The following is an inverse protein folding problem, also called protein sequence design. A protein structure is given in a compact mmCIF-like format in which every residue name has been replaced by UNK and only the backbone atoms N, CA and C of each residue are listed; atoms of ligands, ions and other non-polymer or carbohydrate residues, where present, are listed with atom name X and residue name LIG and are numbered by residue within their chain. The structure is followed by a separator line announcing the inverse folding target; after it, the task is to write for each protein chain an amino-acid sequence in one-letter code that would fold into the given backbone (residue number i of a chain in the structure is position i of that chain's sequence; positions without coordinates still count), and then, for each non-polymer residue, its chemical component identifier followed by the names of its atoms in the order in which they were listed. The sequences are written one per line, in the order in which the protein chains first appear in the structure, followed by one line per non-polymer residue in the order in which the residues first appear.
data_IF_176204452918
#
_entry.id   IF_176204452918
#
_cell.length_a   1.000
_cell.length_b   1.000
_cell.length_c   1.000
_cell.angle_alpha   90.00
_cell.angle_beta   90.00
_cell.angle_gamma   90.00
#
_symmetry.space_group_name_H-M   'P 1'
#
loop_
_entity.id
_entity.type
_entity.pdbx_description
1 polymer ?
#
# COMPACT_ATOMS: atom_id res chain seq x y z
N UNK A 1 40.74 -59.01 11.66
CA UNK A 1 40.05 -57.89 10.71
C UNK A 1 38.67 -57.58 10.11
N UNK A 2 37.73 -56.82 10.52
CA UNK A 2 36.99 -56.88 10.27
C UNK A 2 36.45 -55.75 9.32
N UNK A 3 35.93 -55.89 7.99
CA UNK A 3 35.70 -55.14 6.78
C UNK A 3 34.82 -54.07 7.14
N UNK A 4 35.30 -52.57 6.69
CA UNK A 4 34.78 -51.49 6.79
C UNK A 4 32.99 -51.41 6.99
N UNK A 5 32.34 -50.41 7.27
CA UNK A 5 30.68 -50.53 7.50
C UNK A 5 30.58 -49.29 6.46
N UNK A 6 30.16 -49.51 5.87
CA UNK A 6 30.22 -48.21 4.30
C UNK A 6 28.84 -47.68 4.93
N UNK A 7 29.18 -46.06 4.93
CA UNK A 7 28.15 -45.19 5.48
C UNK A 7 27.56 -44.63 4.10
N UNK A 8 26.48 -44.87 4.78
CA UNK A 8 25.08 -44.47 3.36
C UNK A 8 25.00 -43.06 3.53
N UNK A 9 24.81 -43.11 2.22
CA UNK A 9 25.13 -41.62 1.17
C UNK A 9 23.27 -41.14 1.57
N UNK A 10 23.37 -39.88 1.86
CA UNK A 10 22.11 -39.29 2.02
C UNK A 10 21.38 -39.60 1.10
N UNK A 11 20.27 -39.90 0.79
CA UNK A 11 19.25 -40.30 -0.64
C UNK A 11 18.56 -38.45 -0.59
N UNK A 12 19.31 -38.45 -1.53
CA UNK A 12 18.36 -36.32 -2.31
C UNK A 12 17.40 -36.43 -2.45
N UNK A 13 16.36 -36.78 -2.13
CA UNK A 13 14.97 -36.92 -2.63
C UNK A 13 14.33 -35.84 -1.56
N UNK A 14 14.68 -36.36 -0.22
CA UNK A 14 13.79 -35.47 0.32
C UNK A 14 14.10 -33.81 0.86
N UNK A 15 15.37 -33.72 0.22
CA UNK A 15 15.70 -32.29 -0.37
C UNK A 15 14.97 -31.35 -1.00
N UNK A 16 14.88 -32.40 -2.05
CA UNK A 16 14.25 -31.38 -3.29
C UNK A 16 12.50 -31.41 -3.19
N UNK A 17 11.68 -32.34 -2.30
CA UNK A 17 10.41 -32.37 -1.92
C UNK A 17 9.98 -30.63 -0.98
N UNK A 18 11.10 -30.77 0.12
CA UNK A 18 10.91 -29.72 0.84
C UNK A 18 11.24 -27.82 0.14
N UNK A 19 12.42 -28.20 -0.84
CA UNK A 19 12.19 -26.67 -1.82
C UNK A 19 11.43 -26.37 -2.22
N UNK A 20 10.59 -27.36 -2.59
CA UNK A 20 9.50 -27.38 -3.81
C UNK A 20 7.95 -26.48 -2.79
N UNK A 21 8.01 -27.06 -2.10
CA UNK A 21 7.24 -26.73 -1.08
C UNK A 21 7.07 -25.31 -0.14
N UNK A 22 8.20 -24.76 0.10
CA UNK A 22 8.60 -23.37 0.68
C UNK A 22 8.73 -22.74 -0.69
N UNK A 23 8.92 -22.82 -2.01
CA UNK A 23 9.04 -21.56 -3.56
C UNK A 23 7.24 -21.74 -3.39
N UNK A 24 6.87 -22.78 -3.46
CA UNK A 24 4.87 -22.56 -4.18
C UNK A 24 4.11 -21.66 -2.53
N UNK A 25 4.37 -21.63 -1.35
CA UNK A 25 4.43 -21.50 -0.48
C UNK A 25 4.76 -19.35 -0.41
N UNK A 26 5.67 -19.25 -0.88
CA UNK A 26 6.67 -18.26 -1.57
C UNK A 26 5.69 -17.10 -2.38
N UNK A 27 4.85 -17.57 -3.47
CA UNK A 27 4.26 -16.79 -4.81
C UNK A 27 2.70 -17.14 -4.21
N UNK A 28 2.29 -17.55 -3.54
CA UNK A 28 0.75 -17.62 -2.91
C UNK A 28 0.01 -16.32 -3.15
N UNK A 29 0.63 -15.14 -2.87
CA UNK A 29 0.25 -13.84 -2.73
C UNK A 29 -0.23 -13.44 -4.30
N UNK A 30 0.92 -13.58 -5.28
CA UNK A 30 1.27 -13.45 -6.93
C UNK A 30 0.03 -14.44 -7.33
N UNK A 31 -0.08 -15.74 -6.79
CA UNK A 31 -1.17 -16.42 -7.46
C UNK A 31 -2.60 -15.98 -6.87
N UNK A 32 -2.79 -15.31 -6.10
CA UNK A 32 -4.29 -14.94 -5.25
C UNK A 32 -4.32 -13.14 -6.41
N UNK A 33 -3.17 -12.47 -6.62
CA UNK A 33 -3.19 -11.41 -7.66
C UNK A 33 -3.61 -12.30 -8.77
N UNK A 34 -3.06 -13.06 -9.01
CA UNK A 34 -3.03 -13.64 -10.78
C UNK A 34 -4.42 -13.67 -11.06
N UNK A 35 -5.02 -14.80 -10.27
CA UNK A 35 -6.24 -15.48 -9.81
C UNK A 35 -7.60 -14.30 -10.07
N UNK A 36 -7.24 -13.37 -9.05
CA UNK A 36 -8.26 -12.45 -8.94
C UNK A 36 -8.14 -11.32 -10.12
N UNK A 37 -6.85 -11.08 -10.83
CA UNK A 37 -6.61 -10.15 -12.14
C UNK A 37 -7.88 -10.93 -13.13
N UNK A 38 -7.75 -12.52 -13.31
CA UNK A 38 -8.52 -13.53 -14.02
C UNK A 38 -9.86 -13.21 -14.01
N UNK A 39 -10.31 -13.11 -13.08
CA UNK A 39 -11.89 -13.03 -12.75
C UNK A 39 -12.13 -12.22 -12.77
N UNK A 40 -11.41 -10.90 -12.79
CA UNK A 40 -11.88 -9.27 -13.27
C UNK A 40 -12.08 -9.48 -14.58
N UNK A 41 -10.95 -10.21 -15.53
CA UNK A 41 -10.60 -9.99 -16.98
C UNK A 41 -12.35 -10.69 -17.50
N UNK A 42 -12.53 -11.63 -16.76
CA UNK A 42 -13.28 -12.44 -17.02
C UNK A 42 -14.65 -11.77 -17.23
N UNK A 43 -15.12 -11.26 -15.89
CA UNK A 43 -16.13 -10.55 -15.19
C UNK A 43 -16.79 -9.52 -16.39
N UNK A 44 -15.68 -8.78 -16.26
CA UNK A 44 -15.55 -7.73 -17.16
C UNK A 44 -16.18 -7.63 -18.77
N UNK A 45 -15.42 -8.77 -19.20
CA UNK A 45 -15.94 -9.35 -20.78
C UNK A 45 -17.36 -10.05 -20.88
N UNK A 46 -18.30 -11.04 -19.67
CA UNK A 46 -19.75 -11.28 -19.23
C UNK A 46 -20.01 -10.22 -19.45
N UNK A 47 -20.00 -8.81 -18.82
CA UNK A 47 -20.78 -7.52 -18.53
C UNK A 47 -20.54 -6.79 -19.60
N UNK A 48 -19.79 -7.02 -20.57
CA UNK A 48 -19.58 -6.04 -21.85
C UNK A 48 -18.96 -4.62 -21.41
N UNK A 49 -18.11 -4.93 -20.36
CA UNK A 49 -17.55 -3.26 -19.68
C UNK A 49 -16.03 -3.57 -20.47
N UNK A 50 -15.57 -2.39 -21.06
CA UNK A 50 -14.42 -1.93 -21.58
C UNK A 50 -13.33 -2.26 -21.05
N UNK A 51 -11.93 -2.74 -21.40
CA UNK A 51 -11.10 -2.76 -20.40
C UNK A 51 -10.00 -1.40 -20.75
N UNK A 52 -10.54 -0.31 -19.82
CA UNK A 52 -9.32 0.62 -20.26
C UNK A 52 -8.57 1.28 -19.28
N UNK A 53 -7.30 0.65 -19.29
CA UNK A 53 -6.19 1.40 -18.01
C UNK A 53 -5.86 2.83 -18.54
N UNK A 54 -6.06 3.77 -17.75
CA UNK A 54 -5.04 5.02 -18.18
C UNK A 54 -3.59 4.77 -17.30
N UNK A 55 -3.03 4.02 -18.04
CA UNK A 55 -1.55 3.41 -17.64
C UNK A 55 -0.34 5.13 -17.12
N UNK A 56 -0.46 5.85 -17.79
CA UNK A 56 -0.45 7.17 -17.87
C UNK A 56 -0.92 8.15 -16.69
N UNK A 57 -1.79 7.70 -16.20
CA UNK A 57 -2.31 8.69 -15.03
C UNK A 57 -2.20 7.68 -13.93
N UNK A 58 -1.78 6.59 -13.71
CA UNK A 58 -1.54 5.72 -13.13
C UNK A 58 -0.06 5.62 -12.64
N UNK A 59 0.64 5.90 -13.73
CA UNK A 59 2.15 5.39 -13.55
C UNK A 59 2.57 7.33 -12.97
N UNK A 60 1.96 8.47 -13.54
CA UNK A 60 2.08 9.64 -12.42
C UNK A 60 2.03 9.55 -11.07
N UNK A 61 0.45 8.92 -11.09
CA UNK A 61 0.34 8.99 -9.38
C UNK A 61 1.15 8.41 -8.42
N UNK A 62 1.72 6.82 -8.82
CA UNK A 62 2.83 6.08 -8.35
C UNK A 62 3.91 6.76 -8.12
N UNK A 63 4.20 7.68 -9.46
CA UNK A 63 5.62 8.25 -8.94
C UNK A 63 5.58 8.92 -8.43
N UNK A 64 4.75 10.04 -7.96
CA UNK A 64 4.58 10.87 -6.71
C UNK A 64 4.48 10.28 -5.59
N UNK A 65 4.13 8.83 -5.30
CA UNK A 65 4.04 8.05 -3.87
C UNK A 65 5.41 7.44 -4.29
N UNK A 66 5.87 6.91 -5.17
CA UNK A 66 7.54 6.37 -5.14
C UNK A 66 8.59 7.50 -4.61
N UNK A 67 8.52 8.65 -4.80
CA UNK A 67 9.07 9.77 -4.49
C UNK A 67 9.21 10.49 -3.04
N UNK A 68 7.77 10.29 -2.62
CA UNK A 68 7.44 10.32 -1.27
C UNK A 68 7.93 9.52 -0.55
N UNK A 69 7.86 7.63 -0.56
CA UNK A 69 8.07 6.74 -0.49
C UNK A 69 9.53 6.94 0.52
N UNK A 70 10.17 7.32 -0.96
CA UNK A 70 12.14 7.41 -0.61
C UNK A 70 12.03 8.49 0.28
N UNK A 71 11.80 9.99 0.14
CA UNK A 71 11.64 11.05 1.37
C UNK A 71 11.62 10.57 2.52
N UNK A 72 10.20 9.89 2.75
CA UNK A 72 10.01 9.04 4.00
C UNK A 72 10.71 8.34 4.76
N UNK A 73 11.01 6.96 3.86
CA UNK A 73 11.83 6.56 4.75
C UNK A 73 13.32 6.95 4.59
N UNK A 74 14.03 7.82 4.55
CA UNK A 74 14.74 8.85 4.81
C UNK A 74 15.25 9.35 5.94
N UNK A 75 13.43 9.98 6.33
CA UNK A 75 13.21 10.77 7.37
C UNK A 75 12.84 9.33 8.25
N UNK A 76 12.51 8.60 8.49
CA UNK A 76 12.55 7.77 9.34
C UNK A 76 13.88 6.97 9.73
N UNK A 77 14.59 6.72 8.39
CA UNK A 77 16.23 6.27 8.57
C UNK A 77 16.90 6.81 9.75
N UNK A 78 16.87 8.29 9.18
CA UNK A 78 17.48 8.93 10.34
C UNK A 78 16.75 9.37 11.55
N UNK A 79 15.70 8.95 11.83
CA UNK A 79 15.04 9.29 13.29
C UNK A 79 14.93 7.58 13.90
N UNK A 80 15.58 6.28 12.99
CA UNK A 80 15.58 5.36 14.02
C UNK A 80 16.38 4.33 13.76
N UNK A 81 16.97 4.77 12.62
CA UNK A 81 18.13 3.55 12.31
C UNK A 81 19.58 4.17 12.79
N UNK A 82 20.36 2.47 13.40
CA UNK A 82 21.62 3.11 13.80
C UNK A 82 22.45 3.90 12.05
N UNK A 83 23.12 4.55 12.54
CA UNK A 83 23.91 5.45 10.74
C UNK A 83 24.24 4.46 10.13
N UNK A 84 24.68 3.15 10.18
CA UNK A 84 25.05 2.42 9.69
C UNK A 84 24.51 1.71 8.29
N UNK A 85 23.37 2.27 7.97
CA UNK A 85 23.04 2.25 6.45
C UNK A 85 23.34 3.41 5.43
N UNK A 86 23.70 4.56 6.15
CA UNK A 86 24.02 5.19 5.06
C UNK A 86 25.32 5.64 5.31
N UNK A 87 26.45 4.79 6.39
CA UNK A 87 27.79 5.32 6.46
C UNK A 87 28.17 4.48 4.66
N UNK A 88 28.20 3.45 4.67
CA UNK A 88 28.83 3.24 3.00
C UNK A 88 28.59 4.08 2.12
N UNK A 89 27.52 4.83 1.93
CA UNK A 89 26.36 5.54 0.66
C UNK A 89 27.53 6.93 1.11
N UNK A 90 27.79 7.44 2.56
CA UNK A 90 28.49 8.86 2.69
C UNK A 90 29.64 8.51 2.42
N UNK A 91 30.63 7.51 2.94
CA UNK A 91 32.05 7.65 2.61
C UNK A 91 32.06 7.02 0.83
N UNK A 92 31.54 6.61 0.30
CA UNK A 92 31.79 6.36 -0.50
C UNK A 92 31.43 7.52 -1.98
N UNK A 93 30.65 8.64 -1.34
CA UNK A 93 30.09 9.36 -2.48
C UNK A 93 31.22 10.88 -2.08
N UNK A 94 32.28 10.71 -0.92
CA UNK A 94 32.64 11.87 -0.34
C UNK A 94 33.93 11.44 -1.36
N UNK A 95 34.39 10.13 -2.17
CA UNK A 95 35.27 9.96 -2.65
C UNK A 95 35.08 10.52 -4.45
N UNK A 96 33.38 10.89 -4.47
CA UNK A 96 33.62 10.98 -5.86
C UNK A 96 32.47 11.82 -6.19
N UNK A 97 32.77 13.21 -5.94
CA UNK A 97 31.47 14.04 -5.80
C UNK A 97 30.98 14.43 -6.86
N UNK A 98 31.84 14.43 -8.41
CA UNK A 98 31.50 14.43 -9.55
C UNK A 98 30.20 12.82 -9.90
N UNK A 99 30.42 12.48 -9.46
CA UNK A 99 29.22 11.55 -9.64
C UNK A 99 27.92 11.15 -8.94
N UNK A 100 27.92 12.09 -8.09
CA UNK A 100 26.87 13.06 -7.49
C UNK A 100 26.19 13.86 -8.57
N UNK A 101 27.17 15.13 -8.97
CA UNK A 101 26.71 16.38 -9.53
C UNK A 101 26.14 15.31 -11.12
N UNK A 102 26.73 14.59 -11.75
CA UNK A 102 26.43 13.76 -12.57
C UNK A 102 25.06 12.90 -12.48
N UNK A 103 24.69 12.48 -11.32
CA UNK A 103 23.54 11.76 -11.22
C UNK A 103 22.35 12.94 -10.84
N UNK A 104 22.77 14.07 -10.39
CA UNK A 104 21.97 15.25 -9.77
C UNK A 104 21.51 15.99 -11.45
N UNK A 105 22.28 15.85 -12.12
CA UNK A 105 22.06 16.71 -13.13
C UNK A 105 20.83 15.78 -14.80
N UNK A 106 21.58 14.63 -14.28
CA UNK A 106 20.88 13.37 -15.26
C UNK A 106 19.38 13.15 -14.87
N UNK A 107 19.59 13.14 -13.26
CA UNK A 107 17.89 13.48 -12.75
C UNK A 107 17.54 14.41 -12.91
N UNK A 108 17.60 15.45 -12.90
CA UNK A 108 17.20 17.15 -13.13
C UNK A 108 16.74 16.69 -14.61
N UNK A 109 17.52 16.82 -15.59
CA UNK A 109 17.48 16.60 -16.95
C UNK A 109 16.14 16.01 -16.82
N UNK A 110 16.09 15.02 -16.45
CA UNK A 110 14.78 13.39 -16.81
C UNK A 110 13.78 13.90 -16.69
N UNK A 111 14.02 14.81 -15.40
CA UNK A 111 12.31 15.72 -14.42
C UNK A 111 11.97 16.69 -14.87
N UNK A 112 12.67 17.26 -16.01
CA UNK A 112 12.62 18.18 -16.78
C UNK A 112 11.88 17.72 -18.33
N UNK A 113 12.44 16.76 -18.60
CA UNK A 113 11.66 15.96 -19.70
C UNK A 113 10.35 15.13 -19.90
N UNK A 114 10.65 14.22 -18.78
CA UNK A 114 9.62 13.02 -18.33
C UNK A 114 8.75 13.70 -17.10
N UNK A 115 7.71 12.45 -17.15
CA UNK A 115 6.36 12.75 -15.95
C UNK A 115 7.31 12.66 -14.93
N UNK A 116 7.51 12.96 -13.35
CA UNK A 116 8.04 12.63 -12.14
C UNK A 116 8.63 11.21 -12.51
N UNK A 117 7.42 10.10 -12.42
CA UNK A 117 7.75 8.80 -12.46
C UNK A 117 9.51 8.25 -13.25
N UNK A 118 8.77 8.16 -14.25
CA UNK A 118 9.99 7.98 -15.52
C UNK A 118 11.35 8.40 -15.32
N UNK A 119 11.17 9.46 -14.47
CA UNK A 119 12.21 9.98 -13.83
C UNK A 119 13.03 9.69 -12.63
N UNK A 120 12.20 9.09 -11.64
CA UNK A 120 12.41 8.49 -10.51
C UNK A 120 12.69 6.97 -10.55
N UNK A 121 11.98 6.64 -11.71
CA UNK A 121 12.04 4.98 -12.05
C UNK A 121 13.39 4.86 -12.30
N UNK A 122 14.03 6.07 -13.49
CA UNK A 122 15.52 5.90 -14.23
C UNK A 122 16.33 6.20 -13.44
N UNK A 123 16.29 7.35 -12.32
CA UNK A 123 17.13 7.27 -11.09
C UNK A 123 17.34 6.42 -10.14
N UNK A 124 16.61 5.26 -9.83
CA UNK A 124 16.31 4.14 -9.76
C UNK A 124 17.69 3.17 -9.76
N UNK A 125 16.71 2.86 -11.13
CA UNK A 125 17.57 2.12 -12.30
C UNK A 125 18.89 2.41 -11.92
N UNK A 126 19.32 3.61 -12.21
CA UNK A 126 20.70 4.08 -12.69
C UNK A 126 21.45 3.71 -11.06
N UNK A 127 21.03 4.55 -10.59
CA UNK A 127 22.02 3.95 -9.14
C UNK A 127 21.86 2.80 -8.85
N UNK A 128 20.85 1.89 -9.36
CA UNK A 128 20.78 0.28 -9.20
C UNK A 128 21.99 -0.16 -10.02
N UNK A 129 22.42 0.25 -11.38
CA UNK A 129 22.73 -0.29 -12.18
C UNK A 129 24.64 0.47 -12.13
N UNK A 130 24.89 1.61 -11.39
CA UNK A 130 26.11 2.04 -10.91
C UNK A 130 26.07 1.36 -9.82
N UNK A 131 25.86 0.78 -8.92
CA UNK A 131 26.27 0.23 -7.57
C UNK A 131 26.07 -1.48 -8.07
N UNK A 132 25.15 -1.58 -8.98
CA UNK A 132 25.42 -3.34 -10.13
C UNK A 132 26.82 -3.15 -10.53
N UNK A 133 27.37 -2.46 -11.34
CA UNK A 133 28.69 -1.98 -11.41
C UNK A 133 30.04 -2.08 -10.85
N UNK A 134 29.65 -1.05 -9.61
CA UNK A 134 30.82 -1.17 -8.65
C UNK A 134 31.22 -1.82 -7.54
N UNK A 135 30.11 -3.36 -7.46
CA UNK A 135 30.62 -3.84 -6.39
C UNK A 135 30.14 -5.28 -6.96
N UNK A 136 29.83 -5.88 -8.06
CA UNK A 136 29.57 -6.99 -8.59
C UNK A 136 28.26 -7.70 -8.11
N UNK A 137 28.59 -8.94 -7.26
CA UNK A 137 27.32 -9.41 -6.71
C UNK A 137 26.28 -8.53 -5.92
N UNK A 138 27.17 -8.05 -4.86
CA UNK A 138 26.53 -6.94 -4.22
C UNK A 138 25.41 -5.74 -4.49
N UNK A 139 25.21 -6.23 -5.77
CA UNK A 139 24.23 -4.92 -6.14
C UNK A 139 22.60 -6.06 -6.44
N UNK A 140 22.66 -6.66 -5.69
CA UNK A 140 21.73 -8.04 -5.21
C UNK A 140 20.90 -7.32 -4.15
N UNK A 141 21.36 -6.20 -3.25
CA UNK A 141 21.19 -5.89 -2.52
C UNK A 141 20.03 -4.39 -2.56
N UNK A 142 20.44 -3.31 -3.36
CA UNK A 142 19.08 -3.22 -4.62
C UNK A 142 18.15 -3.53 -5.03
N UNK A 143 18.40 -4.69 -5.44
CA UNK A 143 17.20 -5.50 -5.81
C UNK A 143 16.04 -6.48 -5.51
N UNK A 144 16.77 -6.26 -3.97
CA UNK A 144 15.86 -6.59 -2.93
C UNK A 144 14.10 -6.63 -3.03
N UNK A 145 14.15 -5.10 -2.97
CA UNK A 145 13.16 -4.32 -2.78
C UNK A 145 12.08 -3.97 -4.36
N UNK A 146 12.32 -4.25 -5.60
CA UNK A 146 12.11 -4.55 -6.73
C UNK A 146 11.03 -5.46 -7.06
N UNK A 147 11.18 -6.55 -6.72
CA UNK A 147 10.39 -7.94 -6.89
C UNK A 147 8.95 -7.85 -6.09
N UNK A 148 9.21 -7.32 -4.26
CA UNK A 148 7.94 -6.85 -4.00
C UNK A 148 7.37 -5.59 -4.50
N UNK A 149 7.93 -4.57 -4.95
CA UNK A 149 7.45 -3.26 -5.18
C UNK A 149 6.25 -3.77 -6.46
N UNK A 150 7.27 -4.51 -7.69
CA UNK A 150 6.47 -4.81 -8.61
C UNK A 150 5.02 -5.60 -8.36
N UNK A 151 5.50 -6.39 -7.39
CA UNK A 151 3.89 -7.18 -6.64
C UNK A 151 3.38 -6.45 -6.33
N UNK A 152 3.43 -5.09 -5.56
CA UNK A 152 2.50 -4.56 -4.75
C UNK A 152 1.48 -3.70 -6.20
N UNK A 153 2.63 -3.36 -7.01
CA UNK A 153 1.88 -2.53 -7.94
C UNK A 153 1.40 -3.12 -9.35
N UNK A 154 1.21 -4.72 -9.16
CA UNK A 154 0.35 -5.42 -10.05
C UNK A 154 -1.06 -5.59 -9.22
N UNK A 155 -0.63 -6.17 -7.96
CA UNK A 155 -1.91 -6.01 -6.71
C UNK A 155 -2.44 -4.81 -7.15
N UNK A 156 -2.17 -3.82 -6.65
CA UNK A 156 -2.92 -2.86 -6.40
C UNK A 156 -3.80 -2.26 -7.74
N UNK A 157 -3.21 -2.77 -9.06
CA UNK A 157 -3.99 -2.34 -10.43
C UNK A 157 -4.93 -3.06 -9.94
N UNK A 158 -4.74 -4.51 -9.62
CA UNK A 158 -5.85 -5.57 -9.68
C UNK A 158 -6.88 -5.19 -8.76
N UNK A 159 -6.80 -4.55 -7.71
CA UNK A 159 -7.75 -3.75 -6.80
C UNK A 159 -8.74 -2.72 -7.07
N UNK A 160 -7.86 -1.76 -7.93
CA UNK A 160 -8.58 -1.03 -8.40
C UNK A 160 -10.01 -1.22 -9.47
N UNK A 161 -8.93 -1.85 -10.16
CA UNK A 161 -9.43 -2.24 -11.42
C UNK A 161 -10.93 -3.79 -11.05
N UNK A 162 -10.73 -3.94 -10.36
CA UNK A 162 -11.71 -4.88 -9.57
C UNK A 162 -12.73 -4.08 -8.34
N UNK A 163 -12.47 -2.95 -7.50
CA UNK A 163 -13.47 -1.90 -7.18
C UNK A 163 -14.06 -1.16 -8.70
N UNK A 164 -13.31 -0.89 -9.64
CA UNK A 164 -14.03 -0.61 -10.47
C UNK A 164 -15.08 -0.88 -11.20
N UNK A 165 -14.98 -2.43 -11.11
CA UNK A 165 -15.77 -3.42 -11.67
C UNK A 165 -17.05 -3.32 -11.02
N UNK A 166 -17.12 -3.63 -9.13
CA UNK A 166 -17.62 -3.91 -7.94
C UNK A 166 -18.66 -3.12 -8.08
N UNK A 167 -18.17 -1.66 -8.28
CA UNK A 167 -19.04 -0.16 -8.42
C UNK A 167 -19.71 -0.10 -9.60
N UNK A 168 -19.83 -0.70 -10.87
CA UNK A 168 -20.53 -0.46 -11.96
C UNK A 168 -21.33 -1.46 -11.81
N UNK A 169 -21.03 -2.98 -11.69
CA UNK A 169 -22.43 -4.20 -11.75
C UNK A 169 -23.70 -4.26 -10.14
N UNK A 170 -22.58 -3.63 -9.02
CA UNK A 170 -23.66 -3.26 -7.88
C UNK A 170 -24.29 -1.95 -8.17
N UNK A 171 -25.60 -1.90 -7.21
CA UNK A 171 -26.59 -1.01 -7.77
C UNK A 171 -26.55 -1.13 -6.02
N UNK A 172 -26.58 -1.87 -5.18
CA UNK A 172 -27.08 -1.81 -3.38
C UNK A 172 -26.13 -0.66 -3.19
N UNK A 173 -26.68 -0.23 -2.15
CA UNK A 173 -26.16 0.96 -1.12
C UNK A 173 -26.66 0.51 0.14
N UNK A 174 -25.51 0.32 1.40
CA UNK A 174 -25.63 -0.10 2.57
C UNK A 174 -25.30 0.59 3.46
N UNK A 175 -24.76 2.19 3.03
CA UNK A 175 -23.98 3.26 3.21
C UNK A 175 -24.98 3.80 4.96
N UNK A 176 -26.26 3.92 4.32
CA UNK A 176 -27.28 3.99 5.24
C UNK A 176 -27.29 3.30 7.03
N UNK A 177 -27.00 2.09 6.50
CA UNK A 177 -27.09 0.70 7.97
C UNK A 177 -25.38 1.22 8.40
N UNK A 178 -24.28 1.96 7.94
CA UNK A 178 -23.23 2.07 8.52
C UNK A 178 -23.54 3.60 8.66
N UNK A 179 -24.07 4.22 9.07
CA UNK A 179 -24.21 5.93 8.94
C UNK A 179 -25.03 5.61 10.32
N UNK A 180 -26.27 4.72 10.45
CA UNK A 180 -27.11 4.65 11.85
C UNK A 180 -26.27 4.03 12.41
N UNK A 181 -25.24 3.06 12.30
CA UNK A 181 -24.07 2.42 13.41
C UNK A 181 -23.21 3.96 13.81
N UNK A 182 -23.16 4.40 12.95
CA UNK A 182 -22.00 5.33 12.91
C UNK A 182 -22.87 6.66 14.19
N UNK A 183 -24.24 6.63 14.17
CA UNK A 183 -24.71 7.70 15.38
C UNK A 183 -24.56 7.39 16.59
N UNK A 184 -24.86 5.89 16.17
CA UNK A 184 -24.77 5.02 17.73
C UNK A 184 -23.17 5.23 18.78
N UNK A 185 -22.68 4.64 17.70
CA UNK A 185 -21.26 5.66 18.19
C UNK A 185 -20.67 6.83 19.08
N UNK A 186 -21.43 7.30 18.06
CA UNK A 186 -21.43 9.40 18.54
C UNK A 186 -22.60 10.21 19.03
N UNK A 187 -22.70 9.09 19.89
CA UNK A 187 -23.86 9.68 21.21
C UNK A 187 -25.40 10.11 20.34
N UNK A 188 -25.62 9.78 18.59
CA UNK A 188 -26.61 10.63 17.79
C UNK A 188 -26.24 11.61 17.24
N UNK A 189 -24.64 12.08 17.24
CA UNK A 189 -24.38 12.37 15.94
C UNK A 189 -23.93 11.86 14.93
N UNK A 190 -23.90 12.24 13.59
CA UNK A 190 -23.29 11.87 12.41
C UNK A 190 -21.75 12.55 12.30
N UNK A 191 -20.90 11.50 11.51
CA UNK A 191 -19.37 12.36 11.18
C UNK A 191 -19.85 13.61 10.67
N UNK A 192 -20.28 13.78 9.64
CA UNK A 192 -20.23 14.48 8.14
C UNK A 192 -21.06 16.14 9.70
N UNK A 193 -21.90 15.69 10.47
CA UNK A 193 -22.09 16.61 11.77
C UNK A 193 -20.88 17.15 12.30
N UNK A 194 -20.47 15.97 13.00
CA UNK A 194 -18.46 16.22 13.50
C UNK A 194 -17.55 17.10 12.73
N UNK A 195 -17.52 16.72 11.41
CA UNK A 195 -16.55 17.22 10.85
C UNK A 195 -16.94 18.56 10.05
N UNK A 196 -17.75 19.07 9.88
CA UNK A 196 -18.44 20.37 9.45
C UNK A 196 -18.38 20.99 10.94
N UNK A 197 -19.01 21.06 11.96
CA UNK A 197 -18.58 21.60 13.57
C UNK A 197 -16.71 21.99 13.46
N UNK A 198 -16.04 20.64 13.08
CA UNK A 198 -14.66 21.10 13.62
C UNK A 198 -14.08 21.85 12.95
N UNK A 199 -14.26 21.69 11.18
CA UNK A 199 -13.79 22.52 10.34
C UNK A 199 -14.08 23.86 10.07
N UNK A 200 -15.26 24.24 10.68
CA UNK A 200 -16.29 25.70 10.79
C UNK A 200 -14.97 26.51 12.13
N UNK A 201 -14.59 25.52 12.98
CA UNK A 201 -14.15 26.06 13.74
C UNK A 201 -12.56 26.01 13.72
N UNK A 202 -11.90 24.80 13.44
CA UNK A 202 -10.39 24.62 13.10
C UNK A 202 -9.66 25.54 12.55
N UNK A 203 -8.44 25.92 12.84
CA UNK A 203 -7.63 26.79 12.08
C UNK A 203 -7.14 26.29 10.91
N UNK A 204 -6.51 26.27 9.76
CA UNK A 204 -6.35 26.13 8.04
C UNK A 204 -5.04 25.18 8.49
N UNK A 205 -3.93 25.59 9.38
CA UNK A 205 -3.02 25.21 9.87
C UNK A 205 -3.27 23.36 10.33
N UNK A 206 -4.33 23.27 11.14
CA UNK A 206 -5.08 22.35 11.28
C UNK A 206 -5.56 20.89 10.50
N UNK A 207 -6.36 22.07 9.81
CA UNK A 207 -7.57 21.11 8.41
C UNK A 207 -6.01 20.57 7.67
N UNK A 208 -5.13 21.75 7.24
CA UNK A 208 -3.77 21.15 6.58
C UNK A 208 -2.86 19.90 7.07
N UNK A 209 -2.84 20.19 7.82
CA UNK A 209 -2.10 19.02 8.74
C UNK A 209 -3.13 17.48 8.74
N UNK A 210 -3.80 17.28 8.89
CA UNK A 210 -5.06 16.52 8.84
C UNK A 210 -4.92 15.85 7.11
N UNK A 211 -4.41 16.56 6.22
CA UNK A 211 -4.51 16.43 4.57
C UNK A 211 -3.11 16.14 4.64
N UNK A 212 -2.44 16.18 4.75
CA UNK A 212 -1.14 16.16 4.48
C UNK A 212 -0.69 14.47 5.43
N UNK A 213 -1.17 14.53 6.53
CA UNK A 213 -1.47 13.25 7.33
C UNK A 213 -2.29 12.00 6.42
N UNK A 214 -3.44 12.24 5.64
CA UNK A 214 -4.02 11.49 5.01
C UNK A 214 -3.52 11.18 3.68
N UNK A 215 -2.71 12.16 3.13
CA UNK A 215 -2.13 11.48 2.01
C UNK A 215 -0.52 11.15 2.22
N UNK A 216 0.03 11.30 3.21
CA UNK A 216 1.34 10.08 3.55
C UNK A 216 0.76 8.88 3.99
N UNK A 217 0.13 8.09 3.64
CA UNK A 217 0.15 7.03 4.20
C UNK A 217 0.67 5.71 2.82
N UNK A 218 0.58 6.21 1.71
CA UNK A 218 1.09 6.25 0.65
C UNK A 218 2.90 5.90 0.58
N UNK A 219 3.61 7.02 1.41
CA UNK A 219 4.87 7.04 1.83
C UNK A 219 4.89 6.27 2.58
N UNK A 220 4.26 5.56 3.60
CA UNK A 220 4.48 5.10 4.89
C UNK A 220 4.25 3.53 4.16
N UNK A 221 3.25 3.26 2.85
CA UNK A 221 3.64 1.89 2.71
C UNK A 221 4.63 1.40 1.88
N UNK A 222 5.31 2.47 1.15
CA UNK A 222 6.48 2.64 0.46
C UNK A 222 7.36 2.36 1.36
N UNK A 223 7.54 3.21 2.00
CA UNK A 223 8.59 3.67 2.96
C UNK A 223 9.01 1.86 3.78
N UNK A 224 7.82 1.51 4.68
CA UNK A 224 7.86 0.18 4.96
C UNK A 224 8.44 -1.29 3.94
N UNK A 225 7.87 -0.59 2.80
CA UNK A 225 8.13 -2.00 1.88
C UNK A 225 9.81 -1.68 1.54
N UNK A 226 10.84 -0.33 1.40
CA UNK A 226 11.48 -0.14 1.50
C UNK A 226 12.70 -1.02 2.67
N UNK A 227 11.74 -0.48 3.50
CA UNK A 227 12.69 -0.77 4.99
C UNK A 227 12.92 -2.55 5.12
N UNK A 228 11.95 -2.47 5.09
CA UNK A 228 11.83 -4.39 5.30
C UNK A 228 12.35 -5.24 4.37
N UNK A 229 12.26 -4.58 2.88
CA UNK A 229 13.59 -5.06 1.84
C UNK A 229 14.70 -5.00 1.99
N UNK A 230 15.34 -3.83 2.50
CA UNK A 230 16.44 -3.57 2.32
C UNK A 230 16.88 -4.08 3.54
N UNK A 231 16.61 -4.20 4.91
CA UNK A 231 17.05 -4.11 6.21
C UNK A 231 17.44 -5.68 6.46
N UNK A 232 15.75 -6.22 6.19
CA UNK A 232 15.44 -7.95 6.97
C UNK A 232 15.90 -8.35 5.81
N UNK A 233 15.36 -8.62 4.47
CA UNK A 233 15.68 -9.30 3.29
C UNK A 233 14.41 -9.10 2.33
N UNK A 234 14.19 -9.62 1.02
CA UNK A 234 13.49 -9.66 0.20
C UNK A 234 11.94 -10.13 0.71
N UNK A 235 12.31 -11.17 1.09
CA UNK A 235 11.25 -12.36 1.61
C UNK A 235 10.69 -11.46 2.62
N UNK A 236 10.81 -10.81 3.59
CA UNK A 236 10.23 -9.57 4.41
C UNK A 236 9.14 -8.58 3.50
N UNK A 237 9.98 -8.29 2.38
CA UNK A 237 8.80 -7.74 1.88
C UNK A 237 8.24 -8.31 0.92
N UNK A 238 7.78 -9.44 0.51
CA UNK A 238 7.03 -10.16 -0.11
C UNK A 238 6.23 -10.56 0.99
N UNK A 239 6.07 -10.41 2.70
CA UNK A 239 5.27 -10.90 3.28
C UNK A 239 4.84 -9.72 3.73
N UNK A 240 4.89 -8.70 3.96
CA UNK A 240 4.42 -7.07 3.65
C UNK A 240 3.37 -7.20 2.67
N UNK A 241 3.82 -6.97 1.53
CA UNK A 241 3.04 -7.05 0.43
C UNK A 241 1.94 -7.82 0.71
N UNK A 242 1.77 -8.93 0.18
CA UNK A 242 1.10 -9.95 0.90
C UNK A 242 0.18 -10.22 1.51
N UNK A 243 0.66 -9.51 3.16
CA UNK A 243 -0.44 -9.13 4.04
C UNK A 243 -1.37 -7.71 3.43
N UNK A 244 -0.67 -6.84 2.61
CA UNK A 244 -1.43 -5.72 2.07
C UNK A 244 -2.67 -5.91 1.80
N UNK A 245 -2.37 -7.09 0.18
CA UNK A 245 -3.25 -7.23 -0.99
C UNK A 245 -3.87 -8.25 -0.51
N UNK A 246 -3.95 -9.92 0.53
CA UNK A 246 -4.47 -10.35 1.50
C UNK A 246 -5.51 -9.48 2.28
N UNK A 247 -5.35 -8.36 2.37
CA UNK A 247 -6.06 -6.78 3.42
C UNK A 247 -6.99 -6.48 2.57
N UNK A 248 -6.66 -6.04 1.27
CA UNK A 248 -7.61 -5.84 0.40
C UNK A 248 -8.13 -6.49 -0.51
N UNK A 249 -8.07 -8.19 -0.55
CA UNK A 249 -8.56 -9.07 -0.97
C UNK A 249 -10.20 -9.27 -0.01
N UNK A 250 -9.68 -9.21 1.45
CA UNK A 250 -10.85 -9.17 2.12
C UNK A 250 -11.68 -8.29 2.08
N UNK A 251 -11.81 -7.15 2.00
CA UNK A 251 -11.91 -5.50 1.62
C UNK A 251 -13.03 -5.99 0.66
N UNK A 252 -12.56 -6.15 -0.69
CA UNK A 252 -13.52 -6.83 -2.09
C UNK A 252 -14.23 -7.40 -1.52
N UNK A 253 -13.99 -8.93 -1.19
CA UNK A 253 -15.30 -9.61 -1.00
C UNK A 253 -16.18 -8.99 0.33
N UNK A 254 -16.12 -8.09 1.23
CA UNK A 254 -16.94 -7.50 1.99
C UNK A 254 -17.68 -7.09 1.07
N UNK A 255 -16.86 -5.76 0.69
CA UNK A 255 -17.40 -4.67 -0.36
C UNK A 255 -18.53 -5.34 -1.49
N UNK A 256 -18.42 -6.56 -1.89
CA UNK A 256 -18.81 -7.04 -3.13
C UNK A 256 -20.36 -7.91 -2.32
N UNK A 257 -20.64 -7.82 -1.43
CA UNK A 257 -21.03 -8.45 -0.50
C UNK A 257 -22.22 -7.17 0.52
N UNK A 258 -21.79 -6.08 0.68
CA UNK A 258 -21.87 -5.35 1.63
C UNK A 258 -21.59 -3.76 1.05
N UNK A 259 -21.86 -3.58 -0.43
CA UNK A 259 -21.40 -2.46 -1.01
C UNK A 259 -21.49 -0.67 0.08
N UNK A 260 -20.76 -0.35 0.30
CA UNK A 260 -21.02 0.80 1.08
C UNK A 260 -20.01 2.10 0.76
N UNK A 261 -20.18 3.34 0.67
CA UNK A 261 -19.72 4.31 0.08
C UNK A 261 -19.46 5.19 1.31
N UNK A 262 -18.39 6.29 1.07
CA UNK A 262 -18.19 7.06 2.29
C UNK A 262 -19.07 8.11 2.30
N UNK A 263 -18.84 8.75 3.41
CA UNK A 263 -19.97 9.97 3.98
C UNK A 263 -20.08 10.93 2.80
N UNK A 264 -19.40 11.24 2.20
CA UNK A 264 -19.09 12.71 1.62
C UNK A 264 -19.99 12.19 -0.12
N UNK A 265 -20.41 10.50 -0.22
CA UNK A 265 -21.30 10.20 -0.96
C UNK A 265 -22.74 10.33 -0.62
N UNK A 266 -23.25 10.31 0.68
CA UNK A 266 -24.71 9.76 1.09
C UNK A 266 -24.81 11.52 1.96
N UNK A 267 -24.31 12.22 2.28
CA UNK A 267 -24.16 13.35 2.86
C UNK A 267 -24.67 14.36 2.08
N UNK A 268 -26.34 15.20 2.21
CA UNK A 268 -26.72 16.39 1.50
C UNK A 268 -26.12 17.63 1.24
N UNK A 269 -25.88 17.43 2.75
CA UNK A 269 -25.03 18.88 2.76
C UNK A 269 -23.50 18.85 2.57
N UNK A 270 -23.13 17.96 2.09
CA UNK A 270 -21.54 17.74 1.33
C UNK A 270 -20.56 18.87 0.92
N UNK A 271 -21.17 20.22 0.25
CA UNK A 271 -21.19 21.03 -0.65
C UNK A 271 -21.20 22.27 0.22
N UNK A 272 -22.03 22.52 1.48
CA UNK A 272 -21.61 22.92 2.43
C UNK A 272 -20.76 23.00 3.84
N UNK A 273 -20.12 22.06 3.54
CA UNK A 273 -18.79 21.64 4.26
C UNK A 273 -17.30 23.00 4.01
N UNK A 274 -17.06 23.50 5.14
CA UNK A 274 -15.53 24.25 5.14
C UNK A 274 -14.24 23.31 5.30
N UNK A 275 -14.17 22.23 3.98
CA UNK A 275 -12.79 21.25 3.81
C UNK A 275 -12.29 22.28 3.57
N UNK A 276 -10.95 22.00 3.17
CA UNK A 276 -10.05 22.40 2.23
C UNK A 276 -10.16 22.00 0.86
N UNK A 277 -10.27 22.99 0.08
CA UNK A 277 -10.69 23.26 -1.40
C UNK A 277 -9.81 21.70 -2.07
N UNK A 278 -8.88 21.18 -1.70
CA UNK A 278 -8.06 20.44 -2.10
C UNK A 278 -8.99 18.63 -1.85
N UNK A 279 -9.22 18.92 -0.62
CA UNK A 279 -10.02 17.70 -0.43
C UNK A 279 -11.50 17.74 -1.15
N UNK A 280 -12.04 19.04 -1.10
CA UNK A 280 -13.56 18.86 -1.96
C UNK A 280 -13.41 18.60 -3.51
N UNK A 281 -12.34 19.11 -3.82
CA UNK A 281 -12.25 18.75 -5.70
C UNK A 281 -12.03 17.34 -5.97
N UNK A 282 -11.07 16.32 -4.67
CA UNK A 282 -10.67 15.22 -4.65
C UNK A 282 -12.09 14.54 -4.61
N UNK A 283 -12.64 14.79 -3.92
CA UNK A 283 -14.18 14.34 -3.20
C UNK A 283 -15.31 14.39 -4.40
N UNK A 284 -15.18 15.47 -5.12
CA UNK A 284 -15.81 15.87 -6.23
C UNK A 284 -15.69 14.55 -7.46
N UNK A 285 -14.16 15.39 -7.81
CA UNK A 285 -13.98 14.29 -8.78
C UNK A 285 -14.41 12.77 -8.72
N UNK A 286 -14.21 11.95 -7.18
CA UNK A 286 -14.36 10.33 -7.01
C UNK A 286 -16.08 10.45 -7.65
N UNK A 287 -17.29 11.60 -6.45
CA UNK A 287 -18.21 10.90 -6.82
C UNK A 287 -18.71 11.51 -8.36
N UNK A 288 -17.99 12.30 -9.24
CA UNK A 288 -18.81 12.46 -10.13
C UNK A 288 -18.34 11.20 -11.61
N UNK A 289 -16.99 10.41 -11.18
CA UNK A 289 -16.40 9.19 -11.36
C UNK A 289 -17.47 8.16 -11.11
N UNK A 290 -17.46 7.97 -9.78
CA UNK A 290 -18.47 6.97 -9.26
C UNK A 290 -19.79 7.39 -10.34
N UNK A 291 -20.48 8.00 -10.54
CA UNK A 291 -21.71 8.35 -11.65
C UNK A 291 -21.56 7.96 -12.49
N UNK A 292 -20.81 8.32 -13.39
CA UNK A 292 -20.01 8.06 -14.84
C UNK A 292 -20.37 6.23 -14.76
N UNK A 293 -19.34 5.70 -13.88
CA UNK A 293 -19.71 4.41 -13.92
C UNK A 293 -20.76 3.52 -13.18
N UNK A 294 -21.25 4.18 -12.88
CA UNK A 294 -22.98 3.83 -12.68
C UNK A 294 -23.68 3.41 -13.16
N UNK A 295 -23.35 4.63 -14.29
CA UNK A 295 -24.35 4.63 -15.76
C UNK A 295 -23.88 4.13 -17.08
N UNK A 296 -23.03 3.23 -16.63
CA UNK A 296 -22.31 2.62 -17.35
C UNK A 296 -21.08 3.00 -18.68
N UNK A 297 -20.74 4.42 -18.02
CA UNK A 297 -20.02 5.01 -19.16
C UNK A 297 -18.55 4.62 -19.42
N UNK A 298 -17.90 4.53 -20.22
CA UNK A 298 -16.27 3.96 -21.03
C UNK A 298 -15.87 4.93 -20.19
N UNK A 299 -15.58 4.73 -19.17
CA UNK A 299 -13.98 5.64 -18.42
C UNK A 299 -12.87 4.95 -18.28
N UNK A 300 -11.95 5.11 -18.13
CA UNK A 300 -10.60 4.49 -17.90
C UNK A 300 -10.64 4.26 -16.92
N UNK A 301 -10.22 2.86 -16.05
CA UNK A 301 -10.11 2.69 -14.81
C UNK A 301 -8.56 3.33 -13.99
N UNK A 302 -8.69 3.88 -13.44
CA UNK A 302 -7.49 4.88 -12.78
C UNK A 302 -7.51 4.38 -11.22
N UNK A 303 -7.14 5.34 -10.78
CA UNK A 303 -6.63 4.96 -9.10
C UNK A 303 -7.87 5.25 -7.73
N UNK A 304 -8.94 5.00 -8.43
CA UNK A 304 -10.17 5.59 -7.93
C UNK A 304 -10.34 4.36 -6.93
N UNK A 305 -10.95 4.81 -5.94
CA UNK A 305 -11.21 3.70 -4.82
C UNK A 305 -12.42 3.87 -3.93
N UNK A 306 -13.27 3.13 -4.04
CA UNK A 306 -14.97 4.02 -3.62
C UNK A 306 -15.05 3.56 -1.82
N UNK A 307 -14.58 1.83 -1.72
CA UNK A 307 -14.91 1.29 -0.39
C UNK A 307 -14.91 1.97 0.60
N UNK A 308 -16.21 2.46 1.80
CA UNK A 308 -16.06 3.05 2.75
C UNK A 308 -15.82 2.03 3.49
N UNK A 309 -16.81 0.76 3.92
CA UNK A 309 -15.98 -0.45 5.16
C UNK A 309 -16.06 -1.58 4.24
N UNK A 310 -15.11 -2.16 5.30
CA UNK A 310 -14.10 -1.57 6.13
C UNK A 310 -12.80 -0.99 5.58
N UNK A 311 -12.55 -0.48 6.12
CA UNK A 311 -11.41 1.34 6.11
C UNK A 311 -10.23 0.60 6.03
N UNK A 312 -9.48 0.99 4.81
CA UNK A 312 -8.37 0.52 4.06
C UNK A 312 -7.05 1.61 4.94
N UNK A 313 -7.20 2.68 4.85
CA UNK A 313 -6.92 3.70 5.65
C UNK A 313 -6.51 3.62 7.22
N UNK A 314 -7.19 2.72 7.70
CA UNK A 314 -6.53 2.17 8.81
C UNK A 314 -5.95 0.46 8.82
N UNK A 315 -6.66 -0.23 8.02
CA UNK A 315 -5.92 -1.67 7.55
C UNK A 315 -4.43 -1.40 7.51
N UNK A 316 -3.90 -0.71 6.47
CA UNK A 316 -2.82 -0.66 6.15
C UNK A 316 -1.58 0.10 7.04
N UNK A 317 -1.63 1.11 7.82
CA UNK A 317 -1.28 1.70 8.51
C UNK A 317 -1.22 0.56 10.05
N UNK A 318 -2.08 -0.08 10.53
CA UNK A 318 -2.14 -1.10 11.51
C UNK A 318 -0.39 -2.36 10.98
N UNK A 319 -0.90 -2.55 9.45
CA UNK A 319 0.12 -3.78 8.81
C UNK A 319 1.25 -3.22 8.93
N UNK A 320 1.37 -1.86 8.26
CA UNK A 320 2.92 -1.66 9.06
C UNK A 320 3.55 -0.94 9.72
N UNK A 321 2.72 -0.55 10.66
CA UNK A 321 3.28 -0.81 12.26
C UNK A 321 3.67 -2.11 13.13
N UNK A 322 2.74 -3.25 12.59
CA UNK A 322 3.18 -4.46 13.02
C UNK A 322 4.75 -5.18 12.36
N UNK A 323 4.90 -4.15 11.15
CA UNK A 323 6.28 -5.27 10.11
C UNK A 323 7.45 -4.34 10.42
N UNK A 324 6.82 -3.09 11.08
CA UNK A 324 8.28 -1.86 11.95
C UNK A 324 8.40 -1.99 13.15
N UNK A 325 7.30 -2.76 14.23
CA UNK A 325 7.19 -2.81 15.70
C UNK A 325 9.02 -3.16 16.42
N UNK A 326 9.55 -3.89 15.77
CA UNK A 326 11.48 -4.33 15.94
C UNK A 326 11.86 -2.58 15.86
N UNK A 327 11.53 -1.52 15.48
CA UNK A 327 12.12 -0.15 15.38
C UNK A 327 11.17 0.62 16.18
N UNK A 328 11.42 0.70 17.41
CA UNK A 328 10.74 1.28 18.53
C UNK A 328 10.36 2.98 18.24
N UNK A 329 11.47 3.92 17.91
CA UNK A 329 11.54 4.97 17.60
C UNK A 329 10.44 5.31 16.38
N UNK A 330 10.92 4.74 15.44
CA UNK A 330 9.89 4.46 14.17
C UNK A 330 8.90 4.37 14.44
N UNK A 331 8.36 3.05 14.89
CA UNK A 331 7.08 3.18 16.06
C UNK A 331 6.14 4.27 16.81
N UNK A 332 7.05 4.57 17.59
CA UNK A 332 6.17 6.04 17.85
C UNK A 332 6.23 6.78 17.21
N UNK A 333 6.41 7.49 16.31
CA UNK A 333 6.39 8.10 15.07
C UNK A 333 5.31 7.90 14.40
N UNK A 334 5.18 6.61 13.87
CA UNK A 334 4.37 6.43 13.22
C UNK A 334 2.77 6.15 13.61
N UNK A 335 2.56 5.85 15.03
CA UNK A 335 1.71 5.81 16.07
C UNK A 335 0.99 6.98 15.82
N UNK A 336 2.17 8.54 16.08
CA UNK A 336 1.12 9.56 16.18
C UNK A 336 0.43 10.01 14.90
N UNK A 337 1.55 9.37 13.83
CA UNK A 337 0.87 10.05 12.44
C UNK A 337 -0.08 9.30 12.11
N UNK A 338 -0.52 8.16 12.69
CA UNK A 338 -1.61 7.14 12.41
C UNK A 338 -2.50 7.60 13.19
N UNK A 339 -2.28 8.17 14.48
CA UNK A 339 -3.65 8.91 14.90
C UNK A 339 -4.11 10.05 14.41
N UNK A 340 -3.20 11.03 13.89
CA UNK A 340 -3.87 12.24 12.85
C UNK A 340 -4.25 11.79 12.09
N UNK A 341 -3.84 10.55 11.19
CA UNK A 341 -4.73 9.78 10.22
C UNK A 341 -5.88 9.34 10.75
N UNK A 342 -6.42 8.74 11.78
CA UNK A 342 -7.38 8.06 11.75
C UNK A 342 -8.40 8.69 12.18
N UNK A 343 -7.68 10.34 12.69
CA UNK A 343 -8.68 11.69 13.16
C UNK A 343 -9.13 12.24 11.75
N UNK A 344 -8.23 12.13 10.70
CA UNK A 344 -8.46 12.77 9.17
C UNK A 344 -9.18 11.92 8.43
N UNK A 345 -9.12 10.75 8.60
CA UNK A 345 -10.15 10.28 7.30
C UNK A 345 -11.95 10.59 8.14
N UNK A 346 -12.01 10.72 9.29
CA UNK A 346 -13.35 10.90 9.72
C UNK A 346 -13.39 12.12 9.57
N UNK A 347 -12.87 13.25 10.05
CA UNK A 347 -13.08 14.89 9.93
C UNK A 347 -12.57 15.72 8.93
N UNK A 348 -12.64 15.01 7.51
CA UNK A 348 -12.27 14.93 6.37
C UNK A 348 -13.53 14.57 5.51
N UNK A 349 -14.61 13.34 6.38
CA UNK A 349 -15.47 12.82 5.55
C UNK A 349 -15.19 11.69 4.74
N UNK A 350 -13.83 11.19 4.64
CA UNK A 350 -13.47 9.97 3.81
C UNK A 350 -14.47 8.94 4.09
N UNK A 351 -14.48 8.74 5.54
CA UNK A 351 -15.13 7.08 6.37
C UNK A 351 -15.55 7.77 7.54
N UNK A 352 -16.66 6.53 7.85
CA UNK A 352 -17.38 6.72 9.16
C UNK A 352 -16.46 6.13 10.32
N UNK A 353 -16.83 6.84 11.70
CA UNK A 353 -15.76 5.31 12.47
C UNK A 353 -16.35 4.05 12.45
N UNK A 354 -17.50 3.77 12.39
CA UNK A 354 -17.69 2.35 12.05
C UNK A 354 -16.59 1.68 11.25
N UNK A 355 -16.72 2.15 9.96
CA UNK A 355 -15.26 1.82 8.73
C UNK A 355 -14.24 1.30 9.45
N UNK A 356 -13.34 2.35 10.29
CA UNK A 356 -12.29 2.35 11.34
C UNK A 356 -12.30 0.78 12.35
N UNK A 357 -13.24 0.59 12.83
CA UNK A 357 -13.49 -0.66 13.08
C UNK A 357 -13.29 -2.11 12.81
N UNK A 358 -13.87 -1.93 11.38
CA UNK A 358 -13.41 -2.81 10.56
C UNK A 358 -12.34 -3.02 9.70
N UNK A 359 -11.71 -1.40 9.42
CA UNK A 359 -10.14 -2.13 9.17
C UNK A 359 -8.99 -2.24 10.40
N UNK A 360 -9.61 -2.17 11.51
CA UNK A 360 -8.71 -2.55 12.78
C UNK A 360 -8.80 -4.52 12.04
N UNK A 361 -10.23 -4.62 12.66
CA UNK A 361 -10.28 -6.38 12.14
C UNK A 361 -9.58 -7.15 10.91
N UNK A 362 -9.83 -6.25 9.92
CA UNK A 362 -9.31 -6.49 8.50
C UNK A 362 -7.51 -6.68 8.26
N UNK A 363 -7.09 -5.81 9.92
CA UNK A 363 -5.33 -6.03 9.41
C UNK A 363 -5.26 -6.99 10.52
N UNK A 364 -6.08 -7.09 11.39
CA UNK A 364 -5.63 -8.62 12.75
C UNK A 364 -5.90 -9.64 11.94
N UNK A 365 -7.14 -9.89 11.07
CA UNK A 365 -7.12 -10.97 10.00
C UNK A 365 -5.74 -11.15 9.21
N UNK A 366 -5.58 -10.14 8.63
CA UNK A 366 -4.47 -10.32 7.50
C UNK A 366 -3.16 -10.34 8.45
N UNK A 367 -2.70 -9.98 9.02
CA UNK A 367 -1.79 -10.32 10.13
C UNK A 367 -1.16 -11.58 10.59
N UNK A 368 -2.81 -12.17 10.96
CA UNK A 368 -2.75 -13.57 11.88
C UNK A 368 -2.30 -14.39 10.56
N UNK A 369 -2.99 -14.28 9.35
CA UNK A 369 -3.13 -15.63 8.69
C UNK A 369 -2.13 -15.55 8.00
N UNK A 370 -1.36 -14.14 7.68
CA UNK A 370 -0.05 -14.11 7.04
C UNK A 370 0.91 -15.03 8.10
N UNK A 371 1.35 -14.82 9.50
CA UNK A 371 2.23 -14.97 10.34
C UNK A 371 2.17 -16.70 10.48
N UNK A 372 1.20 -17.26 10.75
CA UNK A 372 0.76 -18.03 10.88
C UNK A 372 1.05 -19.07 10.06
N UNK A 373 0.87 -18.58 8.57
CA UNK A 373 1.47 -19.53 7.43
C UNK A 373 3.08 -19.52 7.32
N UNK A 374 3.85 -18.50 7.98
CA UNK A 374 4.88 -18.54 7.88
C UNK A 374 5.79 -19.39 8.63
N UNK A 375 5.11 -19.71 9.97
CA UNK A 375 5.59 -20.60 10.95
C UNK A 375 5.68 -22.26 10.65
N UNK A 376 4.51 -22.21 9.45
CA UNK A 376 4.12 -23.70 9.14
C UNK A 376 5.55 -24.33 8.19
N UNK A 377 6.05 -23.43 7.85
CA UNK A 377 7.20 -23.84 6.67
C UNK A 377 8.65 -23.95 7.16
N UNK A 378 8.71 -23.37 8.57
CA UNK A 378 9.66 -23.36 8.88
C UNK A 378 9.96 -25.05 9.67
N UNK A 379 11.14 -25.54 8.98
CA UNK A 379 11.36 -27.12 9.10
C UNK A 379 11.35 -27.16 10.71
N UNK A 380 10.83 -27.89 11.86
CA UNK A 380 11.45 -27.80 13.18
C UNK A 380 12.81 -28.59 12.76
N UNK A 381 13.47 -27.56 13.85
CA UNK A 381 15.10 -27.85 13.80
C UNK A 381 14.47 -28.83 15.04
N UNK A 382 14.63 -30.46 14.83
CA UNK A 382 14.67 -31.35 15.82
C UNK A 382 15.92 -31.27 16.89
N UNK A 383 15.97 -30.69 17.66
CA UNK A 383 17.40 -30.39 18.63
C UNK A 383 17.64 -31.79 19.22
#
# INVERSE_FOLDING_TARGET
MLPPVDAHAPTKSSTDATSRVSRISRYRGLTIAAGLFVVLLLGMRIHGIPLKFSVSNFLERYAVVGIQSIAYSLILGAIGMPTEIFVPMKERYRESPLRLVILGLLGALFFYLYPPFAAAVFLLVSIGILEAYDRGIAALTLTRPLLPAIYLFVGLITVFGFNAYLVTIRTANYSSIVATLDSYLLFGHSASELSHRFCASAPDTITTALMISYFALFAQIGACLLITSLKVGREEGIKFVSTILFAYLITMLIFAAFPTFSPYFTCADHQQAKLPQVVLEAQQGLMQQLRLRQHHANIPIDTEYYVAFPCMHIAQPLIVLWFLRRWRRILAVLIVVDTILAAAIVLLEWHYVTDLLGGVAVAGIAIVVNTNFSRETEPSSIH
#
